data_IF_601722631273
#
_entry.id   IF_601722631273
#
_cell.length_a   1.000
_cell.length_b   1.000
_cell.length_c   1.000
_cell.angle_alpha   90.00
_cell.angle_beta   90.00
_cell.angle_gamma   90.00
#
_symmetry.space_group_name_H-M   'P 1'
#
loop_
_entity.id
_entity.type
_entity.pdbx_description
1 polymer ?
#
# COMPACT_ATOMS: atom_id res chain seq x y z
N UNK A 1 -3.29 -5.61 -12.86
CA UNK A 1 -4.45 -4.46 -13.10
C UNK A 1 -3.49 -2.95 -12.37
N UNK A 2 -4.07 -2.16 -12.87
CA UNK A 2 -2.71 -0.86 -12.51
C UNK A 2 -2.48 -0.79 -10.72
N UNK A 3 -3.91 -0.99 -10.07
CA UNK A 3 -4.00 -1.05 -8.47
C UNK A 3 -2.82 -1.97 -8.49
N UNK A 4 -2.95 -3.25 -8.95
CA UNK A 4 -1.80 -4.68 -8.41
C UNK A 4 -0.48 -4.88 -8.64
N UNK A 5 -0.23 -3.89 -10.40
CA UNK A 5 1.01 -3.31 -10.34
C UNK A 5 1.74 -2.09 -9.64
N UNK A 6 1.18 -0.76 -9.09
CA UNK A 6 1.35 0.06 -8.11
C UNK A 6 1.67 -0.57 -6.98
N UNK A 7 0.74 -1.87 -5.74
CA UNK A 7 0.68 -2.13 -4.90
C UNK A 7 2.05 -3.51 -4.84
N UNK A 8 2.53 -3.64 -5.65
CA UNK A 8 3.65 -4.77 -6.39
C UNK A 8 4.71 -3.99 -5.97
N UNK A 9 4.98 -2.39 -6.99
CA UNK A 9 6.04 -1.53 -7.17
C UNK A 9 6.41 -1.10 -5.66
N UNK A 10 5.14 -0.64 -4.70
CA UNK A 10 5.54 -0.23 -3.51
C UNK A 10 5.92 -1.63 -2.28
N UNK A 11 5.48 -2.72 -2.56
CA UNK A 11 6.21 -4.12 -1.64
C UNK A 11 7.71 -4.32 -2.02
N UNK A 12 8.24 -3.98 -3.89
CA UNK A 12 9.92 -3.68 -3.86
C UNK A 12 10.45 -3.23 -3.14
N UNK A 13 9.91 -1.84 -3.13
CA UNK A 13 10.57 -0.68 -2.59
C UNK A 13 10.61 -0.64 -1.39
N UNK A 14 9.93 -1.55 -0.21
CA UNK A 14 9.45 -1.66 0.86
C UNK A 14 10.09 -3.02 1.75
N UNK A 15 10.21 -3.71 0.90
CA UNK A 15 10.60 -5.25 1.18
C UNK A 15 12.51 -5.25 1.75
N UNK A 16 12.80 -4.10 1.19
CA UNK A 16 14.55 -4.10 1.80
C UNK A 16 14.36 -2.94 3.04
N UNK A 17 13.56 -2.86 3.32
CA UNK A 17 13.28 -1.65 4.54
C UNK A 17 12.54 -1.94 5.90
N UNK A 18 12.17 -3.13 5.79
CA UNK A 18 11.18 -4.14 6.49
C UNK A 18 11.29 -4.84 7.26
N UNK A 19 10.87 -5.26 8.23
CA UNK A 19 11.61 -6.68 8.94
C UNK A 19 10.95 -8.44 8.59
N UNK A 20 10.00 -8.01 7.38
CA UNK A 20 9.13 -9.21 6.91
C UNK A 20 8.79 -8.57 5.18
N UNK A 21 8.83 -9.38 4.28
CA UNK A 21 8.05 -8.85 2.84
C UNK A 21 6.60 -8.24 3.40
N UNK A 22 6.43 -7.11 2.80
CA UNK A 22 5.13 -6.50 2.98
C UNK A 22 3.96 -6.97 2.19
N UNK A 23 3.86 -7.47 0.79
CA UNK A 23 2.52 -8.19 0.62
C UNK A 23 2.54 -9.39 1.23
N UNK A 24 2.79 -10.35 2.04
CA UNK A 24 2.20 -10.96 2.46
C UNK A 24 1.65 -11.03 3.66
N UNK A 25 2.36 -9.92 4.60
CA UNK A 25 1.52 -8.97 5.82
C UNK A 25 0.72 -8.75 5.25
N UNK A 26 0.35 -7.36 4.20
CA UNK A 26 -0.76 -6.87 3.98
C UNK A 26 -2.13 -7.68 3.13
N UNK A 27 -1.77 -9.05 2.99
CA UNK A 27 -2.39 -9.79 2.42
C UNK A 27 -2.98 -11.36 3.09
N UNK A 28 -2.26 -11.63 4.58
CA UNK A 28 -2.71 -12.51 5.48
C UNK A 28 -1.66 -13.75 4.91
N UNK A 29 -0.71 -13.78 3.85
CA UNK A 29 -0.18 -14.63 3.16
C UNK A 29 0.63 -15.46 4.19
N UNK A 30 1.29 -16.72 4.18
CA UNK A 30 1.88 -17.90 5.48
C UNK A 30 1.50 -17.43 7.00
N UNK A 31 0.71 -16.99 7.03
CA UNK A 31 -0.04 -16.83 8.74
C UNK A 31 0.38 -15.29 9.02
N UNK A 32 1.22 -14.33 8.42
CA UNK A 32 1.75 -13.23 8.48
C UNK A 32 0.75 -11.86 8.74
N UNK A 33 -0.86 -11.87 8.45
CA UNK A 33 -1.67 -11.43 8.44
C UNK A 33 -1.70 -10.26 9.93
N UNK A 34 -0.99 -11.00 11.09
CA UNK A 34 -1.20 -10.58 12.55
C UNK A 34 -0.18 -9.23 12.59
N UNK A 35 0.39 -9.34 11.85
CA UNK A 35 1.94 -7.91 11.48
C UNK A 35 1.18 -6.61 11.29
N UNK A 36 -0.04 -7.05 10.43
CA UNK A 36 -0.69 -5.65 9.87
C UNK A 36 -1.48 -4.96 10.85
N UNK A 37 -1.23 -4.73 12.39
CA UNK A 37 -1.41 -4.04 13.37
C UNK A 37 -0.14 -3.32 13.76
N UNK A 38 1.31 -4.02 13.92
CA UNK A 38 1.97 -3.06 14.38
C UNK A 38 2.38 -2.34 13.10
N UNK A 39 2.49 -0.96 13.72
CA UNK A 39 2.69 0.15 13.05
C UNK A 39 3.74 0.77 12.06
N UNK A 40 4.88 -0.54 11.55
CA UNK A 40 5.87 -0.45 10.38
C UNK A 40 4.84 -1.07 9.61
N UNK A 41 4.35 -1.93 9.65
CA UNK A 41 3.81 -2.64 8.21
C UNK A 41 2.25 -1.77 8.28
N UNK A 42 1.76 -1.55 8.93
CA UNK A 42 -0.09 -0.40 8.88
C UNK A 42 0.19 0.86 8.03
N UNK A 43 1.16 1.23 8.69
CA UNK A 43 1.92 2.79 7.44
C UNK A 43 2.05 2.28 6.17
N UNK A 44 3.08 1.43 6.18
CA UNK A 44 3.47 1.06 4.08
C UNK A 44 2.31 0.43 3.55
N UNK A 45 1.71 -0.23 4.48
CA UNK A 45 0.57 -1.17 3.54
C UNK A 45 -0.74 0.36 3.27
N UNK A 46 -0.89 1.31 4.39
CA UNK A 46 -2.02 2.31 3.50
C UNK A 46 -1.60 3.07 2.95
N UNK A 47 -0.04 3.59 2.61
CA UNK A 47 0.69 3.93 1.84
C UNK A 47 0.39 3.27 0.68
N UNK A 48 0.43 2.33 0.15
CA UNK A 48 0.57 1.01 -0.56
C UNK A 48 -1.08 1.27 -1.16
N UNK A 49 -2.08 1.05 -0.37
CA UNK A 49 -3.21 0.99 -0.79
C UNK A 49 -4.07 2.67 -1.31
N UNK A 50 -3.40 3.73 -0.43
CA UNK A 50 -3.89 5.11 -0.97
C UNK A 50 -3.20 5.31 -2.52
N UNK A 51 -1.93 4.82 -2.88
CA UNK A 51 -1.52 4.98 -4.06
C UNK A 51 -2.12 4.24 -5.41
N UNK A 52 -2.28 3.30 -4.86
CA UNK A 52 -2.78 2.33 -5.87
C UNK A 52 -4.39 3.06 -6.10
N UNK A 53 -5.03 2.83 -5.17
CA UNK A 53 -6.28 3.65 -5.13
C UNK A 53 -6.00 5.16 -6.58
N UNK A 54 -5.37 5.59 -5.42
CA UNK A 54 -5.21 6.95 -6.72
C UNK A 54 -4.82 6.86 -8.20
N UNK A 55 -3.99 5.88 -8.11
CA UNK A 55 -2.78 5.78 -9.56
C UNK A 55 -4.38 5.24 -10.56
N UNK A 56 -5.41 4.57 -10.10
CA UNK A 56 -6.96 3.75 -10.33
C UNK A 56 -7.52 5.03 -10.99
N UNK A 57 -8.03 6.17 -10.33
CA UNK A 57 -8.15 7.28 -10.07
C UNK A 57 -7.83 7.99 -11.45
N UNK A 58 -6.80 8.21 -11.15
CA UNK A 58 -5.95 9.15 -12.75
C UNK A 58 -6.47 8.73 -13.94
N UNK A 59 -5.69 7.19 -13.85
CA UNK A 59 -6.06 6.56 -15.21
C UNK A 59 -7.52 6.63 -15.35
N UNK A 60 -8.48 6.61 -14.67
CA UNK A 60 -9.96 6.35 -15.00
C UNK A 60 -10.21 8.24 -15.46
N UNK A 61 -9.40 9.10 -15.81
CA UNK A 61 -9.62 10.40 -15.82
C UNK A 61 -9.88 11.55 -14.66
N UNK A 62 -10.13 11.02 -13.66
CA UNK A 62 -10.50 11.76 -12.03
C UNK A 62 -9.20 12.38 -12.06
N UNK A 63 -9.19 13.74 -12.06
CA UNK A 63 -8.79 15.28 -11.23
C UNK A 63 -9.16 15.04 -9.90
N UNK A 64 -8.38 15.46 -8.87
CA UNK A 64 -8.45 16.14 -7.58
C UNK A 64 -8.50 17.50 -7.69
N UNK A 65 -9.51 18.28 -7.24
CA UNK A 65 -8.91 19.51 -7.48
C UNK A 65 -8.55 20.06 -5.90
N UNK A 66 -8.46 19.33 -4.70
CA UNK A 66 -7.91 19.63 -3.23
C UNK A 66 -7.67 18.39 -3.21
N UNK A 67 -6.36 18.11 -2.22
CA UNK A 67 -5.59 16.89 -1.71
C UNK A 67 -5.96 17.37 -0.11
N UNK A 68 -5.73 16.45 0.48
CA UNK A 68 -6.26 16.58 2.21
C UNK A 68 -5.91 15.13 2.97
N UNK A 69 -4.95 14.98 3.81
CA UNK A 69 -4.58 13.87 3.93
C UNK A 69 -4.84 14.26 5.71
N UNK A 70 -5.65 13.00 6.24
CA UNK A 70 -5.62 13.12 7.77
C UNK A 70 -4.41 11.90 8.06
N UNK A 71 -3.93 11.95 9.05
CA UNK A 71 -2.08 11.50 9.67
C UNK A 71 -2.63 9.68 8.92
N UNK A 72 -1.15 9.16 8.91
CA UNK A 72 -1.37 7.70 8.64
C UNK A 72 -0.98 7.09 10.09
#
# INVERSE_FOLDING_TARGET
>A
GVFAGVVDEVCAVADGLLPEPLRPVIFGEGGRGELVGETVFAQVGLLALEVGLWRVLVESGVRADVLVGHSV
#
